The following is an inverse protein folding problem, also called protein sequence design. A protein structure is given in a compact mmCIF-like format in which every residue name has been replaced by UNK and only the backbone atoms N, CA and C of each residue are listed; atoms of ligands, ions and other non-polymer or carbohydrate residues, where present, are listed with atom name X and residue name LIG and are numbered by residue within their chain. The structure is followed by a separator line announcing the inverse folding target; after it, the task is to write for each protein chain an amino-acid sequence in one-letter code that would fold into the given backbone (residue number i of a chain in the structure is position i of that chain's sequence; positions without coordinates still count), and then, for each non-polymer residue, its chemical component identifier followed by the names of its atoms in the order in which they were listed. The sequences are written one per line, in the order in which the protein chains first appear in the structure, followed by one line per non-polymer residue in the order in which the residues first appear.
data_IF_971730940521
#
_entry.id   IF_971730940521
#
_cell.length_a   1.000
_cell.length_b   1.000
_cell.length_c   1.000
_cell.angle_alpha   90.00
_cell.angle_beta   90.00
_cell.angle_gamma   90.00
#
_symmetry.space_group_name_H-M   'P 1'
#
loop_
_entity.id
_entity.type
_entity.pdbx_description
1 polymer ?
#
# COMPACT_ATOMS: atom_id res chain seq x y z
N UNK A 1 -25.65 -15.04 -12.20
CA UNK A 1 -24.65 -15.41 -11.26
C UNK A 1 -24.18 -13.67 -10.85
N UNK A 2 -24.67 -13.15 -9.77
CA UNK A 2 -23.95 -11.94 -9.54
C UNK A 2 -22.45 -12.10 -9.37
N UNK A 3 -21.71 -11.58 -9.98
CA UNK A 3 -20.31 -11.39 -9.31
C UNK A 3 -20.29 -10.52 -7.98
N UNK A 4 -19.64 -12.19 -7.67
CA UNK A 4 -19.01 -12.02 -6.13
C UNK A 4 -18.31 -10.26 -5.97
N UNK A 5 -18.46 -9.56 -4.83
CA UNK A 5 -18.05 -8.85 -4.45
C UNK A 5 -16.69 -9.02 -3.86
N UNK A 6 -15.77 -9.69 -4.34
CA UNK A 6 -14.35 -10.43 -3.61
C UNK A 6 -13.90 -9.20 -3.32
N UNK A 7 -12.76 -9.26 -2.54
CA UNK A 7 -11.86 -8.13 -1.92
C UNK A 7 -10.91 -7.88 -3.12
N UNK A 8 -10.20 -7.03 -2.95
CA UNK A 8 -9.02 -6.66 -3.91
C UNK A 8 -8.21 -6.75 -2.56
N UNK A 9 -6.87 -6.16 -3.46
CA UNK A 9 -5.34 -6.28 -3.13
C UNK A 9 -5.23 -4.79 -3.65
N UNK A 10 -4.31 -4.09 -3.01
CA UNK A 10 -4.32 -2.64 -3.26
C UNK A 10 -2.49 -2.31 -3.20
N UNK A 11 -1.91 -1.96 -3.56
CA UNK A 11 -0.62 -0.73 -3.35
C UNK A 11 -0.96 0.20 -2.76
N UNK A 12 -0.77 0.89 -1.89
CA UNK A 12 -1.05 1.99 -1.38
C UNK A 12 -0.37 3.08 -0.90
N UNK A 13 -0.05 4.56 -1.38
CA UNK A 13 1.02 5.36 -1.38
C UNK A 13 0.81 6.69 -0.49
N UNK A 14 1.08 6.57 0.40
CA UNK A 14 1.11 7.28 2.05
C UNK A 14 1.83 8.81 1.81
N UNK A 15 1.25 9.60 2.52
CA UNK A 15 2.33 11.29 2.78
C UNK A 15 3.76 10.43 3.82
N UNK A 16 4.67 10.81 3.52
CA UNK A 16 6.01 10.51 4.35
C UNK A 16 6.99 11.71 4.38
N UNK A 17 7.04 12.11 5.74
CA UNK A 17 7.86 13.53 6.18
C UNK A 17 9.31 13.25 6.14
N UNK A 18 10.13 12.57 5.26
CA UNK A 18 11.37 12.58 4.83
C UNK A 18 11.64 12.34 3.66
N UNK A 19 12.65 13.50 2.95
CA UNK A 19 13.69 13.38 2.38
C UNK A 19 13.44 11.86 1.44
N UNK A 20 13.34 11.68 0.23
CA UNK A 20 13.95 11.08 -0.59
C UNK A 20 15.30 11.09 -0.61
N UNK A 21 15.37 9.84 -0.69
CA UNK A 21 17.18 8.97 -1.11
C UNK A 21 17.16 8.13 -2.29
N UNK A 22 15.73 7.66 -2.41
CA UNK A 22 16.52 6.74 -4.03
C UNK A 22 16.23 7.59 -5.58
N UNK A 23 16.66 7.35 -6.14
CA UNK A 23 16.60 8.02 -7.53
C UNK A 23 15.28 8.04 -8.27
N UNK A 24 14.50 7.18 -8.39
CA UNK A 24 13.30 7.32 -8.82
C UNK A 24 12.08 8.37 -7.61
N UNK A 25 12.61 8.48 -6.40
CA UNK A 25 12.12 8.99 -5.82
C UNK A 25 10.66 8.83 -4.85
N UNK A 26 10.52 6.85 -5.37
CA UNK A 26 9.61 6.33 -4.91
C UNK A 26 9.19 6.58 -3.11
N UNK A 27 10.62 6.45 -2.75
CA UNK A 27 10.78 6.61 -0.47
C UNK A 27 10.06 8.44 -0.77
N UNK A 28 9.93 9.09 -1.55
CA UNK A 28 9.14 10.37 -1.20
C UNK A 28 7.61 9.67 -0.50
N UNK A 29 7.16 8.40 -0.40
CA UNK A 29 6.22 7.53 -0.34
C UNK A 29 6.18 7.18 1.11
N UNK A 30 5.25 6.48 1.77
CA UNK A 30 5.70 5.28 2.58
C UNK A 30 4.52 4.58 1.50
N UNK A 31 5.01 3.18 1.73
CA UNK A 31 4.34 2.08 0.89
C UNK A 31 3.39 0.83 1.71
N UNK A 32 2.41 1.20 1.37
CA UNK A 32 1.79 -0.93 1.94
C UNK A 32 1.13 -1.40 1.07
N UNK A 33 0.72 -2.31 1.53
CA UNK A 33 -0.35 -3.24 0.74
C UNK A 33 -1.66 -3.12 1.59
N UNK A 34 -2.80 -2.72 0.82
CA UNK A 34 -4.24 -3.21 1.45
C UNK A 34 -4.91 -4.39 1.15
N UNK A 35 -5.79 -4.48 2.17
CA UNK A 35 -7.19 -5.73 1.73
C UNK A 35 -8.22 -4.92 1.51
N UNK A 36 -9.23 -5.08 1.09
CA UNK A 36 -10.66 -4.34 1.41
C UNK A 36 -11.78 -4.66 -0.11
N UNK A 37 -12.50 -4.02 0.04
CA UNK A 37 -14.22 -4.05 -0.79
C UNK A 37 -13.40 -3.60 -2.08
N UNK A 38 -14.07 -4.33 -3.17
CA UNK A 38 -14.06 -3.59 -4.93
C UNK A 38 -14.95 -2.45 -4.79
N UNK A 39 -15.74 -1.95 -3.87
CA UNK A 39 -16.71 -1.03 -4.00
C UNK A 39 -16.88 -0.31 -2.18
N UNK A 40 -16.69 1.02 -2.09
CA UNK A 40 -16.56 1.97 -1.40
C UNK A 40 -17.96 1.88 -0.96
N UNK A 41 -18.77 0.74 -0.58
CA UNK A 41 -20.09 0.90 -0.29
C UNK A 41 -20.35 1.41 0.86
N UNK A 42 -20.74 2.72 1.18
CA UNK A 42 -20.81 3.00 2.55
C UNK A 42 -20.51 2.80 3.44
N UNK A 43 -19.27 3.60 3.84
CA UNK A 43 -18.95 4.49 5.33
C UNK A 43 -18.17 3.51 5.99
N UNK A 44 -18.35 1.90 6.17
CA UNK A 44 -18.01 1.12 7.12
C UNK A 44 -17.05 0.11 7.00
N UNK A 45 -17.15 -0.18 5.70
CA UNK A 45 -15.90 -1.32 5.35
C UNK A 45 -14.44 -0.46 5.17
N UNK A 46 -13.36 -0.71 6.22
CA UNK A 46 -12.22 -0.33 5.87
C UNK A 46 -11.70 -1.21 5.52
N UNK A 47 -9.77 -0.83 4.67
CA UNK A 47 -9.24 -1.06 3.87
C UNK A 47 -8.10 -1.64 5.54
N UNK A 48 -7.53 -3.53 5.43
CA UNK A 48 -6.67 -3.53 6.45
C UNK A 48 -5.14 -3.02 5.83
N UNK A 49 -4.41 -2.89 6.59
CA UNK A 49 -3.07 -1.75 5.76
C UNK A 49 -2.42 -2.89 6.47
N UNK A 50 -1.06 -3.15 5.38
CA UNK A 50 -0.02 -4.00 5.92
C UNK A 50 1.06 -3.76 5.58
N UNK A 51 1.77 -2.97 6.53
CA UNK A 51 3.07 -2.29 6.13
C UNK A 51 4.45 -2.26 7.07
N UNK A 52 5.25 -2.39 6.69
CA UNK A 52 6.59 -2.25 7.82
C UNK A 52 6.66 -1.22 8.44
N UNK A 53 7.08 -0.28 9.74
CA UNK A 53 7.16 0.73 9.63
C UNK A 53 8.34 1.01 10.39
N UNK A 54 9.27 2.02 10.24
CA UNK A 54 10.57 2.93 11.49
C UNK A 54 9.60 2.98 11.99
N UNK A 55 9.76 2.38 14.21
CA UNK A 55 9.19 3.09 15.32
C UNK A 55 10.58 3.74 16.00
N UNK A 56 10.68 4.73 16.33
CA UNK A 56 11.67 5.15 17.58
C UNK A 56 10.96 4.26 19.14
N UNK A 57 12.36 3.50 19.10
CA UNK A 57 12.15 2.95 20.81
C UNK A 57 13.67 3.81 21.44
N UNK A 58 12.80 4.35 22.85
CA UNK A 58 13.55 4.82 23.65
C UNK A 58 13.88 3.81 25.44
N UNK A 59 14.90 3.38 25.01
CA UNK A 59 15.30 2.83 26.41
C UNK A 59 16.47 2.53 26.74
N UNK A 60 17.06 2.58 28.07
CA UNK A 60 18.14 2.16 28.90
C UNK A 60 18.08 3.45 29.82
N UNK A 61 18.92 3.66 30.95
CA UNK A 61 19.70 4.58 31.85
C UNK A 61 21.05 5.11 31.39
N UNK A 62 21.81 5.70 30.77
CA UNK A 62 20.47 7.01 30.34
C UNK A 62 19.66 6.92 28.96
N UNK A 63 18.65 7.30 28.72
CA UNK A 63 17.73 7.05 27.33
C UNK A 63 18.29 7.26 26.36
N UNK A 64 18.61 5.91 25.54
CA UNK A 64 19.20 5.98 24.15
C UNK A 64 18.08 6.09 23.22
N UNK A 65 17.63 7.00 22.08
CA UNK A 65 16.74 6.38 21.29
C UNK A 65 17.80 5.92 19.93
N UNK A 66 16.61 4.62 19.74
CA UNK A 66 16.89 3.87 18.35
C UNK A 66 15.89 3.53 17.39
N UNK A 67 15.84 3.62 16.71
CA UNK A 67 15.27 2.86 15.55
C UNK A 67 15.32 1.12 15.42
N UNK A 68 13.72 1.00 15.28
CA UNK A 68 13.49 -0.57 15.14
C UNK A 68 12.49 -0.46 14.06
N UNK A 69 12.57 -1.67 12.79
CA UNK A 69 11.61 -1.64 11.91
C UNK A 69 10.79 -2.78 12.74
N UNK A 70 9.15 -3.02 12.50
CA UNK A 70 8.04 -3.56 12.59
C UNK A 70 7.37 -3.77 11.83
N UNK A 71 6.77 -5.08 11.20
CA UNK A 71 5.22 -5.61 10.52
C UNK A 71 4.48 -4.68 11.54
N UNK A 72 3.62 -4.00 11.13
CA UNK A 72 2.03 -3.74 11.76
C UNK A 72 0.98 -4.08 10.62
N UNK A 73 -0.10 -3.76 11.40
CA UNK A 73 -1.70 -4.56 10.63
C UNK A 73 -2.46 -3.38 11.25
N UNK A 74 -2.47 -2.39 10.44
CA UNK A 74 -3.83 -0.95 10.68
C UNK A 74 -5.16 -0.71 10.01
N UNK A 75 -5.84 -0.38 10.61
CA UNK A 75 -6.86 0.31 9.63
C UNK A 75 -6.19 1.76 8.63
N UNK A 76 -6.74 2.27 7.58
CA UNK A 76 -6.24 3.01 6.86
C UNK A 76 -6.63 3.84 7.06
N UNK A 77 -8.24 4.44 8.29
CA UNK A 77 -8.65 5.23 8.52
C UNK A 77 -7.67 6.59 8.85
N UNK A 78 -6.78 6.07 9.56
CA UNK A 78 -5.89 7.38 10.76
C UNK A 78 -4.55 7.59 9.77
N UNK A 79 -4.47 7.55 8.12
CA UNK A 79 -3.38 7.48 7.75
C UNK A 79 -3.49 8.43 6.56
N UNK A 80 -2.83 9.47 5.88
CA UNK A 80 -2.73 10.03 5.40
C UNK A 80 -2.79 9.25 3.70
N UNK A 81 -3.81 8.82 3.21
CA UNK A 81 -3.49 8.06 1.50
C UNK A 81 -3.68 8.95 0.67
N UNK A 82 -2.62 8.83 -0.15
CA UNK A 82 -2.66 9.84 -1.56
C UNK A 82 -3.17 8.91 -2.84
N UNK A 83 -3.30 7.82 -2.20
CA UNK A 83 -3.22 6.99 -3.67
C UNK A 83 -3.22 5.50 -3.57
N UNK A 84 -4.18 4.87 -4.15
CA UNK A 84 -3.93 3.32 -4.20
C UNK A 84 -4.45 2.59 -5.87
N UNK A 85 -3.66 1.67 -5.53
CA UNK A 85 -4.03 0.86 -6.86
C UNK A 85 -4.00 -0.75 -6.82
N UNK A 86 -5.40 -1.40 -7.60
CA UNK A 86 -5.76 -2.21 -7.50
C UNK A 86 -5.18 -3.12 -8.28
N UNK A 87 -3.95 -3.93 -8.07
CA UNK A 87 -3.14 -5.04 -8.10
C UNK A 87 -3.41 -6.52 -8.46
N UNK A 88 -4.50 -6.64 -7.52
CA UNK A 88 -5.24 -8.45 -7.43
C UNK A 88 -6.83 -8.56 -7.24
N UNK A 89 -7.00 -9.63 -7.34
CA UNK A 89 -8.22 -10.27 -6.62
C UNK A 89 -8.08 -11.19 -5.18
N UNK A 90 -8.19 -10.78 -4.26
CA UNK A 90 -8.27 -11.98 -2.98
C UNK A 90 -9.45 -13.20 -3.26
N UNK A 91 -8.86 -13.99 -3.13
CA UNK A 91 -9.21 -15.14 -3.10
C UNK A 91 -9.30 -15.92 -1.63
N UNK A 92 -8.53 -15.53 -1.11
CA UNK A 92 -8.13 -16.26 0.20
C UNK A 92 -7.21 -15.57 1.06
N UNK A 93 -8.26 -14.59 2.34
CA UNK A 93 -7.72 -13.62 2.87
C UNK A 93 -6.71 -14.02 4.04
N UNK A 94 -7.16 -14.79 4.74
CA UNK A 94 -6.71 -15.37 5.83
C UNK A 94 -5.34 -16.16 5.24
N UNK A 95 -4.81 -16.66 4.15
CA UNK A 95 -3.83 -17.26 3.54
C UNK A 95 -3.01 -16.05 3.28
N UNK A 96 -3.58 -15.01 2.68
CA UNK A 96 -2.88 -13.96 2.51
C UNK A 96 -2.23 -12.97 3.44
N UNK A 97 -2.99 -12.76 4.49
CA UNK A 97 -2.29 -12.38 6.16
C UNK A 97 -1.67 -13.14 6.74
N UNK A 98 -1.76 -14.47 6.23
CA UNK A 98 -0.49 -15.90 7.23
C UNK A 98 0.51 -15.15 6.20
N UNK A 99 0.90 -15.06 4.81
CA UNK A 99 2.20 -15.05 3.65
C UNK A 99 2.47 -13.89 4.17
N UNK A 100 1.90 -12.35 4.43
CA UNK A 100 2.32 -10.92 4.57
C UNK A 100 2.71 -11.19 5.84
N UNK A 101 2.55 -11.99 7.34
CA UNK A 101 3.02 -11.71 8.32
C UNK A 101 4.31 -12.59 8.16
N UNK A 102 4.74 -13.75 7.57
CA UNK A 102 5.87 -14.57 7.39
C UNK A 102 6.90 -13.47 6.91
N UNK A 103 6.73 -12.53 6.13
CA UNK A 103 7.93 -11.95 5.26
C UNK A 103 8.64 -11.39 6.12
N UNK A 104 9.80 -11.39 6.57
CA UNK A 104 11.01 -11.00 7.29
C UNK A 104 11.19 -9.50 7.06
N UNK A 105 11.30 -9.10 8.57
CA UNK A 105 11.39 -7.44 8.58
C UNK A 105 13.26 -7.48 8.35
N UNK A 106 13.89 -6.31 8.00
CA UNK A 106 15.48 -6.51 7.49
C UNK A 106 15.93 -5.35 7.74
N UNK A 107 15.32 -4.46 8.75
CA UNK A 107 15.74 -2.87 9.02
C UNK A 107 16.96 -2.29 8.89
N UNK A 108 18.10 -3.41 9.86
CA UNK A 108 19.30 -3.48 9.21
C UNK A 108 20.09 -3.28 8.37
N UNK A 109 19.49 -3.78 7.10
CA UNK A 109 19.44 -4.17 5.53
C UNK A 109 20.15 -2.63 5.28
N UNK A 110 21.03 -2.32 4.59
CA UNK A 110 21.36 -0.96 4.19
C UNK A 110 20.60 -1.29 1.99
N UNK A 111 19.49 0.10 2.39
CA UNK A 111 18.81 0.26 1.18
C UNK A 111 17.55 -0.65 1.56
N UNK A 112 17.01 -1.19 2.63
CA UNK A 112 15.85 -2.13 2.80
C UNK A 112 15.10 -0.92 3.11
N UNK A 113 13.72 -0.90 2.39
CA UNK A 113 12.71 -0.21 3.16
C UNK A 113 11.50 -1.00 2.64
N UNK A 114 10.23 -0.08 3.12
CA UNK A 114 8.45 -0.65 3.00
C UNK A 114 8.39 -0.99 1.17
N UNK A 115 9.31 0.06 0.36
CA UNK A 115 9.07 -0.55 -1.01
C UNK A 115 9.11 -2.17 -1.11
N UNK A 116 11.12 -2.42 -1.03
CA UNK A 116 11.53 -3.65 -0.85
C UNK A 116 10.58 -4.82 0.07
N UNK A 117 9.74 -4.18 0.74
CA UNK A 117 9.14 -5.43 1.93
C UNK A 117 7.57 -5.67 0.37
N UNK A 118 6.96 -4.70 0.20
CA UNK A 118 5.97 -5.17 -0.66
C UNK A 118 6.60 -5.59 -1.68
N UNK A 119 7.40 -5.36 -2.29
CA UNK A 119 7.95 -6.28 -3.79
C UNK A 119 7.41 -8.24 -2.97
N UNK A 120 8.62 -8.46 -1.84
CA UNK A 120 8.75 -9.66 -1.53
C UNK A 120 7.40 -10.22 -1.04
N UNK A 121 6.43 -9.20 -0.51
CA UNK A 121 5.32 -10.12 0.02
C UNK A 121 4.57 -9.81 -1.01
N UNK A 122 4.10 -9.09 -1.94
CA UNK A 122 3.08 -9.37 -3.15
C UNK A 122 4.04 -10.66 -4.30
N UNK A 123 5.17 -10.55 -4.15
CA UNK A 123 5.61 -11.92 -4.63
C UNK A 123 5.41 -13.19 -4.30
N UNK A 124 5.42 -13.59 -2.43
CA UNK A 124 4.69 -14.50 -2.69
C UNK A 124 3.58 -14.57 -2.29
N UNK A 125 2.86 -13.78 -2.47
CA UNK A 125 1.42 -13.73 -2.36
C UNK A 125 0.61 -14.42 -4.18
N UNK A 126 1.73 -13.50 -5.46
CA UNK A 126 1.26 -13.96 -6.33
C UNK A 126 2.00 -15.42 -6.96
N UNK A 127 3.05 -15.92 -6.19
CA UNK A 127 2.98 -17.55 -6.42
C UNK A 127 2.15 -18.62 -5.23
N UNK A 128 1.50 -18.39 -3.88
CA UNK A 128 1.07 -18.83 -3.61
C UNK A 128 -0.76 -19.77 -4.06
N UNK A 129 -0.80 -20.76 -4.84
CA UNK A 129 -1.89 -21.29 -5.06
C UNK A 129 -3.05 -21.22 -4.12
N UNK A 130 -4.21 -19.97 -5.34
CA UNK A 130 -5.26 -20.09 -4.93
C UNK A 130 -6.02 -18.80 -3.93
N UNK A 131 -4.24 -17.85 -3.40
CA UNK A 131 -4.56 -16.74 -2.36
C UNK A 131 -4.92 -15.42 -3.54
N UNK A 132 -4.08 -15.16 -4.81
CA UNK A 132 -4.98 -14.32 -5.68
C UNK A 132 -5.68 -15.27 -6.69
N UNK A 133 -6.40 -14.34 -7.36
CA UNK A 133 -7.48 -14.51 -8.35
C UNK A 133 -6.15 -13.78 -9.08
N UNK A 134 -7.38 -13.13 -10.63
CA UNK A 134 -6.42 -12.41 -11.35
C UNK A 134 -6.01 -11.05 -10.66
N UNK A 135 -4.40 -11.31 -10.80
CA UNK A 135 -3.91 -9.92 -10.39
C UNK A 135 -2.17 -9.71 -10.84
N UNK A 136 -1.78 -8.78 -11.04
CA UNK A 136 -0.46 -8.15 -11.87
C UNK A 136 0.98 -8.89 -11.36
N UNK A 137 1.70 -9.09 -12.14
CA UNK A 137 3.25 -10.10 -12.40
C UNK A 137 4.09 -9.36 -11.88
N UNK A 138 4.19 -7.95 -12.62
CA UNK A 138 5.36 -7.70 -13.09
C UNK A 138 5.29 -6.36 -11.96
N UNK A 139 6.42 -6.60 -11.06
CA UNK A 139 6.28 -5.64 -9.69
C UNK A 139 6.63 -4.30 -10.33
N UNK A 140 7.89 -4.36 -11.28
CA UNK A 140 8.03 -2.75 -12.22
C UNK A 140 6.58 -2.53 -12.55
N UNK A 141 6.31 -2.59 -12.88
CA UNK A 141 5.07 -2.20 -13.68
C UNK A 141 3.87 -1.29 -12.91
N UNK A 142 3.70 -2.15 -11.49
CA UNK A 142 2.90 -1.90 -10.67
C UNK A 142 3.49 -0.50 -9.98
N UNK A 143 4.47 -0.57 -9.63
CA UNK A 143 5.86 0.64 -9.15
C UNK A 143 5.52 1.93 -9.55
N UNK A 144 5.68 1.65 -11.33
CA UNK A 144 5.77 2.69 -12.05
C UNK A 144 4.32 2.91 -12.52
N UNK A 145 3.21 2.65 -12.38
CA UNK A 145 1.90 2.77 -12.40
C UNK A 145 1.45 3.77 -10.99
N UNK A 146 1.85 3.08 -10.36
CA UNK A 146 1.80 4.38 -9.08
C UNK A 146 2.54 5.44 -9.00
N UNK A 147 3.63 5.78 -9.03
CA UNK A 147 4.57 6.89 -9.26
C UNK A 147 3.34 7.32 -10.29
N UNK A 148 3.44 7.35 -11.30
CA UNK A 148 2.93 8.24 -12.49
C UNK A 148 1.73 8.10 -12.12
N UNK A 149 0.75 7.35 -11.57
CA UNK A 149 -0.95 7.99 -10.99
C UNK A 149 -0.45 9.02 -9.92
N UNK A 150 0.42 8.78 -8.66
CA UNK A 150 0.16 10.01 -7.82
C UNK A 150 0.63 11.38 -8.36
N UNK A 151 1.63 11.21 -9.52
CA UNK A 151 2.35 12.31 -10.07
C UNK A 151 1.15 13.38 -11.04
N UNK A 152 0.20 12.54 -11.64
CA UNK A 152 -0.96 12.64 -12.35
C UNK A 152 -1.80 13.78 -11.17
N UNK A 153 -1.89 13.05 -10.20
CA UNK A 153 -3.21 13.45 -8.79
C UNK A 153 -2.41 14.97 -8.48
N UNK A 154 -1.08 14.99 -8.11
CA UNK A 154 -0.25 16.08 -7.69
C UNK A 154 -0.79 17.33 -8.72
N UNK A 155 -0.27 17.11 -9.83
CA UNK A 155 -0.14 17.70 -11.19
C UNK A 155 -2.02 18.43 -11.25
N UNK A 156 -2.86 17.69 -11.13
CA UNK A 156 -4.32 17.82 -11.05
C UNK A 156 -4.64 18.33 -9.79
N UNK A 157 -3.86 18.90 -8.95
CA UNK A 157 -3.69 19.81 -7.58
C UNK A 157 -5.16 19.31 -6.31
N UNK A 158 -4.84 17.35 -6.24
CA UNK A 158 -5.88 16.76 -5.56
C UNK A 158 -5.27 16.78 -4.15
N UNK A 159 -4.12 17.18 -3.82
CA UNK A 159 -3.90 16.65 -2.90
C UNK A 159 -3.28 18.48 -1.83
N UNK A 160 -3.84 19.28 -2.69
CA UNK A 160 -3.26 20.86 -2.01
C UNK A 160 -4.31 21.73 -2.37
N UNK A 161 -5.85 21.07 -2.08
CA UNK A 161 -6.91 22.21 -2.30
C UNK A 161 -7.59 22.99 -3.20
N UNK A 162 -6.54 23.14 -4.16
CA UNK A 162 -6.86 23.41 -5.17
C UNK A 162 -7.66 23.31 -6.65
N UNK A 163 -7.78 22.32 -6.36
CA UNK A 163 -8.52 21.37 -7.43
C UNK A 163 -9.76 20.84 -6.50
N UNK A 164 -11.11 20.59 -7.38
CA UNK A 164 -12.56 20.09 -7.12
C UNK A 164 -12.04 18.76 -6.41
N UNK A 165 -11.95 18.48 -5.25
CA UNK A 165 -11.90 16.87 -4.99
C UNK A 165 -12.75 16.19 -3.93
N UNK A 166 -13.57 15.54 -3.81
CA UNK A 166 -13.42 14.89 -2.30
C UNK A 166 -12.42 14.50 -1.51
N UNK A 167 -11.94 14.94 -0.82
CA UNK A 167 -10.74 14.32 0.53
C UNK A 167 -10.97 13.53 0.69
N UNK A 168 -12.46 12.61 1.16
CA UNK A 168 -12.38 11.50 1.83
C UNK A 168 -12.71 10.34 0.25
N UNK A 169 -12.35 10.61 -0.62
CA UNK A 169 -12.71 9.25 -1.64
C UNK A 169 -11.27 9.75 -2.32
N UNK A 170 -10.31 8.61 -2.24
CA UNK A 170 -8.85 8.48 -2.19
C UNK A 170 -9.29 7.91 -3.87
N UNK A 171 -7.81 8.58 -4.50
CA UNK A 171 -7.80 8.41 -5.79
C UNK A 171 -7.21 6.83 -6.30
N UNK A 172 -8.58 5.68 -7.20
CA UNK A 172 -7.90 4.68 -6.97
C UNK A 172 -7.86 4.38 -8.77
N UNK A 173 -6.77 3.08 -8.91
CA UNK A 173 -6.77 3.35 -10.37
C UNK A 173 -6.57 1.54 -10.00
N UNK A 174 -7.07 0.98 -11.09
CA UNK A 174 -7.43 -0.71 -11.10
C UNK A 174 -6.82 -1.09 -12.25
N UNK A 175 -5.73 -1.50 -12.13
CA UNK A 175 -4.46 -2.36 -13.20
C UNK A 175 -5.41 -3.34 -14.11
N UNK A 176 -5.85 -4.03 -13.49
CA UNK A 176 -6.47 -5.13 -14.03
C UNK A 176 -7.75 -4.96 -14.95
N UNK A 177 -8.03 -3.36 -14.96
CA UNK A 177 -9.31 -2.74 -16.06
C UNK A 177 -8.51 -1.79 -16.66
N UNK A 178 -7.61 -1.26 -16.50
CA UNK A 178 -6.95 -0.19 -16.96
C UNK A 178 -7.41 1.06 -16.91
N UNK A 179 -8.09 1.36 -16.07
CA UNK A 179 -8.58 3.06 -15.45
C UNK A 179 -8.82 2.93 -14.18
N UNK A 180 -9.28 4.32 -13.94
CA UNK A 180 -9.22 4.93 -12.44
C UNK A 180 -11.11 5.16 -12.30
N UNK A 181 -10.70 4.19 -11.04
CA UNK A 181 -12.42 3.68 -10.56
C UNK A 181 -12.77 5.65 -9.87
N UNK A 182 -13.96 5.62 -10.89
CA UNK A 182 -14.73 6.78 -9.98
C UNK A 182 -15.47 6.29 -8.28
N UNK A 183 -14.82 6.59 -7.77
CA UNK A 183 -15.51 6.45 -6.46
C UNK A 183 -16.09 7.86 -6.30
#
# INVERSE_FOLDING_TARGET
MMPYNKPRLYVGLYVRGSSAKMPGREDSYHWALLSGPKHDLKSDLQHTMYHVKDRLVIEGEPEAVSSVWEYSVESDRSSMLLARIVVGKICDLHRLESILRSVPVRGEKEGWNSISWIQEAFHLASMAPGVLGSHMEDWEEIRQTAMSYVDEKKAKHRFDGLGKFDPSKPPTWDMLQGKELLV
#
